data_IF_141345548722
#
_entry.id   IF_141345548722
#
_cell.length_a   1.000
_cell.length_b   1.000
_cell.length_c   1.000
_cell.angle_alpha   90.00
_cell.angle_beta   90.00
_cell.angle_gamma   90.00
#
_symmetry.space_group_name_H-M   'P 1'
#
loop_
_entity.id
_entity.type
_entity.pdbx_description
1 polymer ?
#
# COMPACT_ATOMS: atom_id res chain seq x y z
N UNK A 1 13.36 -8.89 -16.96
CA UNK A 1 11.62 -8.34 -16.88
C UNK A 1 11.26 -8.15 -15.40
N UNK A 2 11.23 -9.73 -14.35
CA UNK A 2 10.43 -9.53 -13.57
C UNK A 2 10.93 -8.90 -12.57
N UNK A 3 12.96 -8.81 -12.72
CA UNK A 3 13.35 -7.37 -11.45
C UNK A 3 12.45 -6.53 -11.36
N UNK A 4 12.11 -5.77 -12.58
CA UNK A 4 11.45 -4.42 -13.39
C UNK A 4 10.36 -4.38 -12.41
N UNK A 5 8.90 -5.69 -12.38
CA UNK A 5 7.76 -5.67 -12.46
C UNK A 5 7.91 -5.59 -10.51
N UNK A 6 8.89 -6.36 -9.55
CA UNK A 6 9.06 -6.15 -8.50
C UNK A 6 9.46 -4.63 -8.02
N UNK A 7 10.32 -4.11 -8.72
CA UNK A 7 10.76 -2.45 -8.76
C UNK A 7 9.66 -1.51 -8.40
N UNK A 8 8.82 -2.14 -9.72
CA UNK A 8 7.32 -1.09 -9.76
C UNK A 8 6.35 -1.73 -8.61
N UNK A 9 6.12 -2.78 -8.14
CA UNK A 9 5.25 -3.16 -7.40
C UNK A 9 5.71 -2.44 -5.87
N UNK A 10 6.99 -2.53 -5.48
CA UNK A 10 7.81 -1.42 -4.18
C UNK A 10 7.47 -0.37 -4.33
N UNK A 11 7.72 0.66 -5.63
CA UNK A 11 7.45 1.80 -5.57
C UNK A 11 5.77 2.28 -5.80
N UNK A 12 5.10 1.42 -6.45
CA UNK A 12 3.19 1.41 -6.26
C UNK A 12 2.55 1.19 -4.70
N UNK A 13 3.65 0.69 -3.78
CA UNK A 13 3.98 0.29 -2.24
C UNK A 13 4.04 1.60 -1.47
N UNK A 14 5.04 2.09 -1.93
CA UNK A 14 5.31 3.21 -0.98
C UNK A 14 4.57 4.43 -1.27
N UNK A 15 3.98 4.67 -2.39
CA UNK A 15 2.96 5.26 -2.85
C UNK A 15 1.94 5.40 -2.45
N UNK A 16 1.30 4.19 -2.25
CA UNK A 16 -0.11 3.89 -1.42
C UNK A 16 0.17 4.44 0.09
N UNK A 17 1.17 3.65 0.92
CA UNK A 17 1.40 3.86 2.47
C UNK A 17 1.54 5.90 2.35
N UNK A 18 2.54 6.15 1.69
CA UNK A 18 2.44 7.84 1.57
C UNK A 18 0.77 8.28 1.41
N UNK A 19 0.33 7.80 0.90
CA UNK A 19 -1.26 8.63 0.73
C UNK A 19 -1.83 8.34 1.73
N UNK A 20 -1.57 7.00 2.42
CA UNK A 20 -2.46 6.69 3.81
C UNK A 20 -2.17 7.25 4.69
N UNK A 21 -0.88 7.83 5.00
CA UNK A 21 -0.02 8.60 5.66
C UNK A 21 -0.62 10.19 6.03
N UNK A 22 -0.78 10.75 4.68
CA UNK A 22 -1.33 12.27 4.58
C UNK A 22 -3.01 11.91 4.88
N UNK A 23 -3.65 10.91 4.58
CA UNK A 23 -5.07 11.04 4.86
C UNK A 23 -5.21 10.82 6.38
N UNK A 24 -4.45 9.84 6.90
CA UNK A 24 -4.08 9.98 8.46
C UNK A 24 -4.22 11.54 9.09
N UNK A 25 -2.87 11.96 8.62
CA UNK A 25 -2.60 13.23 9.42
C UNK A 25 -3.53 14.05 9.04
N UNK A 26 -4.15 14.35 7.77
CA UNK A 26 -5.62 15.09 7.52
C UNK A 26 -6.89 15.57 8.13
N UNK A 27 -6.44 14.22 9.03
CA UNK A 27 -7.94 13.43 10.01
C UNK A 27 -7.56 13.35 11.70
N UNK A 28 -6.54 13.44 11.87
CA UNK A 28 -5.43 13.90 12.85
C UNK A 28 -6.26 14.77 14.16
N UNK A 29 -6.54 15.80 13.65
CA UNK A 29 -7.05 16.69 14.25
C UNK A 29 -8.50 17.28 13.89
N UNK A 30 -9.32 15.95 13.64
CA UNK A 30 -10.72 17.00 12.86
C UNK A 30 -11.73 15.89 13.90
N UNK A 31 -12.32 16.41 14.32
CA UNK A 31 -13.43 15.20 15.41
C UNK A 31 -14.91 14.80 14.44
N UNK A 32 -14.28 14.71 13.22
CA UNK A 32 -15.42 13.40 12.53
C UNK A 32 -14.00 12.87 12.16
N UNK A 33 -14.07 11.57 12.13
CA UNK A 33 -14.25 10.25 11.57
C UNK A 33 -14.95 10.33 10.13
N UNK A 34 -14.22 11.16 9.20
CA UNK A 34 -14.70 10.86 7.93
C UNK A 34 -14.33 8.91 7.25
N UNK A 35 -14.92 8.64 7.62
CA UNK A 35 -15.35 6.94 7.33
C UNK A 35 -15.78 7.21 5.93
N UNK A 36 -14.98 7.94 4.81
CA UNK A 36 -15.06 7.92 3.80
C UNK A 36 -14.89 6.60 2.80
N UNK A 37 -14.35 5.48 3.89
CA UNK A 37 -13.79 4.42 3.18
C UNK A 37 -12.41 4.68 1.97
N UNK A 38 -11.63 5.13 2.41
CA UNK A 38 -10.78 5.65 1.64
C UNK A 38 -9.49 4.76 2.48
N UNK A 39 -9.21 5.37 3.62
CA UNK A 39 -8.46 4.25 4.45
C UNK A 39 -8.47 2.92 4.33
N UNK A 40 -9.89 2.47 4.41
CA UNK A 40 -9.74 0.52 4.26
C UNK A 40 -9.66 0.34 2.54
N UNK A 41 -9.71 1.16 1.75
CA UNK A 41 -9.36 0.73 0.62
C UNK A 41 -8.14 0.78 0.18
N UNK A 42 -7.19 2.35 0.38
CA UNK A 42 -5.88 2.06 0.61
C UNK A 42 -5.13 0.64 1.49
N UNK A 43 -5.31 0.81 2.80
CA UNK A 43 -4.85 -0.31 3.23
C UNK A 43 -5.14 -1.84 2.14
N UNK A 44 -6.36 -2.03 1.85
CA UNK A 44 -6.82 -3.49 1.09
C UNK A 44 -5.56 -3.36 0.25
N UNK A 45 -5.64 -2.10 -0.70
CA UNK A 45 -4.67 -2.44 -1.43
C UNK A 45 -3.02 -2.40 -1.34
N UNK A 46 -2.85 -1.54 -0.49
CA UNK A 46 -1.31 -2.08 0.13
C UNK A 46 -1.25 -3.37 0.14
N UNK A 47 -2.06 -3.98 1.17
CA UNK A 47 -1.78 -5.72 1.83
C UNK A 47 -1.89 -6.66 0.28
N UNK A 48 -3.12 -5.99 -0.88
CA UNK A 48 -2.44 -6.93 -1.89
C UNK A 48 -1.40 -7.10 -2.79
N UNK A 49 -0.64 -5.74 -3.00
CA UNK A 49 0.44 -5.73 -3.09
C UNK A 49 1.59 -6.54 -2.51
N UNK A 50 1.66 -6.38 -1.30
CA UNK A 50 2.36 -6.76 -0.38
C UNK A 50 2.49 -8.59 -0.54
N UNK A 51 1.27 -8.79 -0.53
CA UNK A 51 1.08 -10.49 -0.84
C UNK A 51 1.76 -10.65 -2.44
N UNK A 52 1.82 -9.93 -3.38
CA UNK A 52 1.95 -9.80 -4.49
C UNK A 52 3.59 -10.01 -4.43
N UNK A 53 3.86 -9.46 -4.22
CA UNK A 53 5.65 -8.99 -3.36
C UNK A 53 5.68 -10.59 -2.70
N UNK A 54 5.52 -10.72 -1.76
CA UNK A 54 5.99 -11.71 -1.22
C UNK A 54 5.67 -13.03 -2.13
N UNK A 55 4.91 -13.38 -2.58
CA UNK A 55 5.33 -14.52 -3.39
C UNK A 55 5.43 -14.31 -4.62
N UNK A 56 6.17 -13.07 -5.25
CA UNK A 56 6.95 -13.27 -5.88
C UNK A 56 8.72 -13.40 -5.62
N UNK A 57 8.96 -13.09 -4.59
CA UNK A 57 10.04 -13.49 -3.69
C UNK A 57 10.59 -14.73 -3.39
N UNK A 58 9.39 -15.17 -3.16
CA UNK A 58 9.49 -16.99 -2.50
C UNK A 58 9.78 -17.22 -3.58
N UNK A 59 9.41 -17.14 -4.70
CA UNK A 59 9.57 -18.56 -5.89
C UNK A 59 10.69 -17.14 -6.74
N UNK A 60 11.77 -17.04 -6.01
CA UNK A 60 13.19 -16.41 -6.58
C UNK A 60 14.20 -17.12 -5.29
N UNK A 61 13.60 -17.23 -3.86
CA UNK A 61 14.08 -18.36 -2.95
C UNK A 61 14.50 -20.18 -3.13
N UNK A 62 13.19 -20.20 -4.08
CA UNK A 62 13.21 -21.83 -4.18
C UNK A 62 14.18 -22.40 -5.51
#
# INVERSE_FOLDING_TARGET
MRNSHLKHLHAQREELEAKLELHIARYCFGEGDVEDGTEAELQQRITEISDEIDALESERGE
#
